data_IF_938928680503
#
_entry.id   IF_938928680503
#
_cell.length_a   1.000
_cell.length_b   1.000
_cell.length_c   1.000
_cell.angle_alpha   90.00
_cell.angle_beta   90.00
_cell.angle_gamma   90.00
#
_symmetry.space_group_name_H-M   'P 1'
#
loop_
_entity.id
_entity.type
_entity.pdbx_description
1 polymer ?
#
# COMPACT_ATOMS: atom_id res chain seq x y z
N UNK A 1 0.93 5.79 32.69
CA UNK A 1 0.52 7.19 31.35
C UNK A 1 -0.57 5.81 30.67
N UNK A 2 -1.33 5.65 31.56
CA UNK A 2 -2.59 4.60 30.81
C UNK A 2 -3.05 4.53 28.90
N UNK A 3 -2.82 4.32 28.08
CA UNK A 3 -2.87 4.74 27.01
C UNK A 3 -4.59 3.83 27.11
N UNK A 4 -5.22 4.63 26.36
CA UNK A 4 -6.70 3.71 26.22
C UNK A 4 -7.08 3.19 24.45
N UNK A 5 -7.17 2.34 24.09
CA UNK A 5 -7.59 1.74 23.31
C UNK A 5 -7.97 2.46 22.39
N UNK A 6 -8.09 3.17 21.00
CA UNK A 6 -8.80 3.74 20.76
C UNK A 6 -8.44 4.54 19.02
N UNK A 7 -7.45 5.40 19.37
CA UNK A 7 -6.54 6.15 18.29
C UNK A 7 -5.16 6.03 18.07
N UNK A 8 -4.81 4.42 17.36
CA UNK A 8 -3.53 4.79 16.33
C UNK A 8 -4.26 4.71 15.29
N UNK A 9 -4.12 5.97 14.52
CA UNK A 9 -4.86 6.30 13.30
C UNK A 9 -3.32 5.85 12.15
N UNK A 10 -2.23 4.97 12.62
CA UNK A 10 -1.10 4.73 11.99
C UNK A 10 0.78 4.56 12.50
N UNK A 11 1.13 3.63 12.48
CA UNK A 11 2.55 3.63 13.02
C UNK A 11 3.55 3.56 12.08
N UNK A 12 4.91 4.01 11.88
CA UNK A 12 6.00 3.71 10.91
C UNK A 12 6.93 3.34 11.98
N UNK A 13 7.85 2.52 11.59
CA UNK A 13 8.88 2.05 12.42
C UNK A 13 10.02 1.43 11.68
N UNK A 14 11.41 1.52 12.18
CA UNK A 14 12.60 0.88 11.07
C UNK A 14 13.62 0.99 12.42
N UNK A 15 14.05 -0.34 12.34
CA UNK A 15 15.49 -0.66 13.17
C UNK A 15 16.43 0.08 13.07
N UNK A 16 16.39 0.81 11.66
CA UNK A 16 17.90 1.77 10.90
C UNK A 16 18.19 2.39 11.84
N UNK A 17 17.15 3.47 12.22
CA UNK A 17 17.39 4.33 13.11
C UNK A 17 18.22 4.09 14.95
N UNK A 18 18.42 2.75 15.15
CA UNK A 18 18.96 2.55 16.56
C UNK A 18 19.91 1.37 16.80
N UNK A 19 20.96 1.87 17.45
CA UNK A 19 22.14 1.14 17.93
C UNK A 19 21.34 -0.09 18.06
N UNK A 20 22.61 -1.51 17.68
CA UNK A 20 22.24 -2.88 17.40
C UNK A 20 21.82 -3.46 18.61
N UNK A 21 21.83 -2.64 19.33
CA UNK A 21 21.95 -3.30 21.54
C UNK A 21 20.33 -3.23 21.62
N UNK A 22 20.09 -1.88 21.03
CA UNK A 22 18.37 -1.43 21.33
C UNK A 22 17.78 -1.98 20.23
N UNK A 23 17.48 -1.86 19.16
CA UNK A 23 16.92 -2.63 18.13
C UNK A 23 15.55 -3.35 18.44
N UNK A 24 16.38 -4.62 19.23
CA UNK A 24 15.08 -6.00 20.05
C UNK A 24 14.46 -5.38 20.99
N UNK A 25 15.18 -4.82 22.36
CA UNK A 25 14.32 -4.33 23.02
C UNK A 25 13.05 -3.41 22.64
N UNK A 26 13.53 -2.13 22.34
CA UNK A 26 12.89 -1.64 21.43
C UNK A 26 11.46 -1.87 20.36
N UNK A 27 11.63 -3.07 19.85
CA UNK A 27 11.03 -3.45 18.63
C UNK A 27 10.13 -4.83 19.39
N UNK A 28 10.43 -5.38 20.26
CA UNK A 28 9.45 -6.14 20.94
C UNK A 28 8.77 -5.56 22.13
N UNK A 29 8.96 -4.39 22.10
CA UNK A 29 7.92 -3.30 23.39
C UNK A 29 6.85 -2.40 22.48
N UNK A 30 8.01 -1.76 21.47
CA UNK A 30 6.65 -0.66 20.76
C UNK A 30 6.22 -1.76 19.96
N UNK A 31 6.45 -2.29 19.15
CA UNK A 31 5.84 -3.06 17.80
C UNK A 31 5.12 -4.04 18.28
N UNK A 32 5.72 -4.98 19.21
CA UNK A 32 5.07 -6.60 19.47
C UNK A 32 4.15 -5.88 20.21
N UNK A 33 4.17 -5.82 21.41
CA UNK A 33 3.26 -6.25 22.70
C UNK A 33 2.56 -5.01 22.70
N UNK A 34 2.95 -3.58 22.19
CA UNK A 34 1.71 -2.66 22.44
C UNK A 34 0.83 -2.50 21.32
N UNK A 35 1.59 -2.83 19.79
CA UNK A 35 0.94 -2.04 18.69
C UNK A 35 0.16 -3.25 17.73
N UNK A 36 1.10 -4.73 17.70
CA UNK A 36 0.91 -5.63 16.35
C UNK A 36 0.24 -7.02 17.65
N UNK A 37 0.59 -7.14 18.69
CA UNK A 37 0.25 -8.25 20.13
C UNK A 37 0.97 -9.65 19.46
N UNK A 38 2.19 -9.09 19.20
CA UNK A 38 3.11 -10.11 18.54
C UNK A 38 4.60 -10.34 19.46
N UNK A 39 5.10 -11.53 19.71
CA UNK A 39 6.53 -11.23 20.23
C UNK A 39 7.67 -11.76 19.11
N UNK A 40 7.97 -10.97 19.04
CA UNK A 40 9.38 -10.72 17.62
C UNK A 40 10.54 -11.05 18.65
N UNK A 41 11.64 -12.42 17.73
CA UNK A 41 12.77 -12.38 18.31
C UNK A 41 13.89 -12.69 17.13
N UNK A 42 14.83 -12.60 17.11
CA UNK A 42 16.09 -13.50 16.12
C UNK A 42 15.81 -14.45 15.99
N UNK A 43 16.39 -15.47 14.65
CA UNK A 43 16.65 -16.80 14.71
C UNK A 43 18.19 -17.05 15.24
N UNK A 44 18.68 -16.20 15.13
CA UNK A 44 20.33 -16.73 15.96
C UNK A 44 20.74 -15.07 16.51
N UNK A 45 22.07 -15.20 17.01
CA UNK A 45 23.19 -13.90 17.31
C UNK A 45 23.27 -13.27 16.45
N UNK A 46 23.19 -13.46 15.22
CA UNK A 46 23.39 -12.53 13.85
C UNK A 46 22.52 -11.44 13.44
N UNK A 47 22.61 -10.41 12.74
CA UNK A 47 22.40 -9.36 12.74
C UNK A 47 20.93 -9.41 12.90
N UNK A 48 19.87 -8.37 12.97
CA UNK A 48 18.48 -8.65 13.35
C UNK A 48 18.18 -6.98 12.25
N UNK A 49 16.79 -7.18 11.28
CA UNK A 49 16.62 -6.20 10.63
C UNK A 49 15.03 -6.46 10.55
N UNK A 50 14.36 -5.31 11.25
CA UNK A 50 12.86 -5.20 11.03
C UNK A 50 12.27 -3.77 10.49
N UNK A 51 11.68 -3.34 9.66
CA UNK A 51 10.87 -2.39 9.21
C UNK A 51 9.52 -2.50 9.36
N UNK A 52 8.29 -1.91 9.96
CA UNK A 52 6.89 -2.08 10.04
C UNK A 52 6.16 -0.46 9.36
N UNK A 53 5.07 -0.56 8.68
CA UNK A 53 4.69 0.59 8.64
C UNK A 53 2.96 -0.09 8.45
N UNK A 54 2.26 0.68 9.28
CA UNK A 54 1.16 -0.63 10.09
C UNK A 54 -0.24 0.77 10.09
N UNK A 55 -1.61 0.44 9.45
CA UNK A 55 -2.08 1.80 9.52
C UNK A 55 -3.68 0.73 10.01
N UNK A 56 -3.98 1.41 10.75
CA UNK A 56 -5.61 0.73 11.04
C UNK A 56 -6.86 2.30 10.18
N UNK A 57 -7.49 1.43 9.51
CA UNK A 57 -8.09 1.90 8.54
C UNK A 57 -9.87 1.52 8.65
N UNK A 58 -10.53 2.20 9.64
CA UNK A 58 -11.84 2.53 9.89
C UNK A 58 -11.99 0.52 10.49
N UNK A 59 -11.79 -0.07 11.05
CA UNK A 59 -11.84 -1.52 11.36
C UNK A 59 -10.82 -2.94 10.65
N UNK A 60 -10.15 -2.50 9.56
CA UNK A 60 -9.09 -2.86 8.64
C UNK A 60 -7.97 -2.71 9.65
N UNK A 61 -7.40 -3.57 9.47
CA UNK A 61 -5.64 -3.49 9.35
C UNK A 61 -5.15 -3.39 8.02
N UNK A 62 -4.26 -2.60 7.90
CA UNK A 62 -2.93 -2.77 6.91
C UNK A 62 -1.77 -2.54 7.56
N UNK A 63 -0.99 -3.52 6.70
CA UNK A 63 0.78 -3.04 7.10
C UNK A 63 1.81 -3.66 5.91
N UNK A 64 2.74 -2.89 5.67
CA UNK A 64 4.23 -3.47 4.96
C UNK A 64 5.38 -3.90 6.06
N UNK A 65 5.67 -5.07 5.76
CA UNK A 65 7.19 -5.43 6.22
C UNK A 65 8.36 -5.78 5.45
N UNK A 66 9.55 -5.11 6.05
CA UNK A 66 10.75 -5.76 6.00
C UNK A 66 11.27 -6.13 7.66
N UNK A 67 11.74 -7.31 6.99
CA UNK A 67 12.80 -8.07 7.76
C UNK A 67 13.67 -9.03 7.90
N UNK A 68 14.61 -9.24 8.23
CA UNK A 68 15.77 -10.79 8.37
C UNK A 68 16.18 -11.24 9.65
N UNK A 69 16.31 -12.03 9.31
CA UNK A 69 16.24 -13.21 11.03
C UNK A 69 15.90 -12.71 12.10
N UNK A 70 14.51 -12.88 11.43
CA UNK A 70 13.11 -12.67 12.75
C UNK A 70 12.68 -13.79 12.61
N UNK A 71 12.02 -14.14 14.06
CA UNK A 71 10.81 -14.89 14.34
C UNK A 71 9.54 -13.73 14.89
N UNK A 72 8.42 -13.62 14.16
CA UNK A 72 7.26 -13.14 14.77
C UNK A 72 6.24 -14.01 15.52
N UNK A 73 6.26 -14.51 16.68
CA UNK A 73 5.13 -15.24 17.50
C UNK A 73 3.54 -14.76 18.14
N UNK A 74 2.89 -14.87 17.89
CA UNK A 74 1.41 -14.75 18.85
C UNK A 74 1.47 -15.39 19.99
N UNK A 75 1.92 -15.67 21.01
CA UNK A 75 1.75 -16.62 22.16
C UNK A 75 0.63 -16.22 22.80
N UNK A 76 -0.21 -17.05 23.41
CA UNK A 76 -1.32 -17.29 23.74
C UNK A 76 -1.59 -16.21 24.62
N UNK A 77 -0.99 -15.91 25.51
CA UNK A 77 -0.86 -15.16 26.55
C UNK A 77 -1.22 -13.57 25.81
N UNK A 78 -0.96 -13.26 24.20
CA UNK A 78 -1.14 -12.11 23.86
C UNK A 78 -2.29 -11.89 23.09
N UNK A 79 -2.75 -13.18 23.00
CA UNK A 79 -4.53 -12.78 22.55
C UNK A 79 -5.55 -12.33 23.27
N UNK A 80 -6.13 -11.27 22.61
CA UNK A 80 -7.02 -9.86 23.03
C UNK A 80 -8.26 -10.35 22.90
N UNK A 81 -9.11 -11.64 22.11
CA UNK A 81 -10.20 -11.84 22.04
C UNK A 81 -10.57 -11.22 21.00
N UNK A 82 -9.86 -10.87 19.88
CA UNK A 82 -10.08 -10.68 18.07
C UNK A 82 -10.05 -12.18 17.43
N UNK A 83 -10.95 -12.06 16.98
CA UNK A 83 -11.26 -13.01 15.76
C UNK A 83 -11.17 -12.60 14.60
N UNK A 84 -10.16 -11.53 14.12
CA UNK A 84 -10.00 -11.40 12.87
C UNK A 84 -9.13 -12.41 12.15
N UNK A 85 -8.79 -12.03 10.60
CA UNK A 85 -8.46 -13.07 9.65
C UNK A 85 -7.49 -12.11 8.78
N UNK A 86 -6.03 -12.61 9.13
CA UNK A 86 -4.89 -11.92 8.85
C UNK A 86 -4.19 -12.18 7.18
N UNK A 87 -4.16 -11.89 6.21
CA UNK A 87 -4.43 -12.09 5.11
C UNK A 87 -2.48 -11.25 5.00
N UNK A 88 -1.57 -12.20 4.56
CA UNK A 88 -0.43 -12.17 4.48
C UNK A 88 0.20 -12.35 3.15
N UNK A 89 0.88 -11.27 2.37
CA UNK A 89 1.18 -11.76 1.06
C UNK A 89 2.50 -11.40 0.97
N UNK A 90 3.54 -12.36 0.71
CA UNK A 90 5.20 -12.25 0.01
C UNK A 90 5.63 -11.26 -0.83
N UNK A 91 6.29 -10.37 -0.87
CA UNK A 91 6.27 -9.42 -2.43
C UNK A 91 7.84 -9.97 -2.75
N UNK A 92 8.50 -10.23 -1.80
CA UNK A 92 10.10 -10.69 -1.83
C UNK A 92 10.79 -11.06 -1.07
N UNK A 93 11.76 -12.05 -1.07
CA UNK A 93 12.27 -13.38 -0.29
C UNK A 93 11.23 -14.31 -0.05
N UNK A 94 11.39 -15.39 1.38
CA UNK A 94 11.08 -16.39 1.90
C UNK A 94 10.64 -16.21 3.21
N UNK A 95 9.56 -16.86 3.54
CA UNK A 95 8.69 -16.60 4.72
C UNK A 95 7.88 -18.56 5.20
N UNK A 96 8.30 -18.62 6.51
CA UNK A 96 7.65 -19.96 6.92
C UNK A 96 6.24 -19.25 7.92
N UNK A 97 5.25 -19.73 7.70
CA UNK A 97 4.00 -19.44 8.81
C UNK A 97 4.05 -20.54 9.22
N UNK A 98 3.50 -20.78 10.58
CA UNK A 98 3.08 -21.72 11.04
C UNK A 98 1.72 -21.39 12.27
N UNK A 99 0.82 -22.36 12.16
CA UNK A 99 -0.44 -21.94 12.99
C UNK A 99 -1.11 -23.52 12.68
N UNK A 100 -2.14 -23.47 14.07
CA UNK A 100 -2.87 -24.94 13.88
C UNK A 100 -2.31 -26.53 13.49
N UNK A 101 -0.73 -26.33 14.12
CA UNK A 101 0.07 -27.69 13.84
C UNK A 101 0.64 -28.11 12.30
N UNK A 102 0.22 -26.91 11.40
CA UNK A 102 0.43 -26.94 9.76
C UNK A 102 1.68 -25.80 9.76
N UNK A 103 2.70 -26.38 9.02
CA UNK A 103 3.67 -25.56 8.30
C UNK A 103 3.40 -25.28 6.82
N UNK A 104 3.51 -24.18 6.74
CA UNK A 104 3.79 -23.76 4.47
C UNK A 104 4.92 -22.73 4.71
N UNK A 105 5.53 -22.74 3.89
CA UNK A 105 6.62 -22.09 2.91
C UNK A 105 6.51 -21.16 1.76
N UNK A 106 6.61 -20.05 1.51
CA UNK A 106 5.75 -19.34 1.25
C UNK A 106 6.65 -18.15 0.37
N UNK A 107 6.73 -18.22 -0.45
CA UNK A 107 7.90 -17.35 -1.34
C UNK A 107 7.31 -16.27 -2.31
N UNK A 108 7.99 -15.17 -3.61
CA UNK A 108 7.15 -13.89 -3.75
C UNK A 108 5.71 -14.31 -4.29
N UNK A 109 5.11 -13.63 -4.36
CA UNK A 109 3.77 -13.83 -4.87
C UNK A 109 2.73 -14.75 -4.16
N UNK A 110 3.14 -15.25 -3.54
CA UNK A 110 2.48 -16.47 -2.30
C UNK A 110 1.69 -15.85 -1.09
N UNK A 111 0.61 -16.55 -0.63
CA UNK A 111 -0.19 -15.53 0.74
C UNK A 111 -0.38 -16.91 1.51
N UNK A 112 -0.70 -16.10 2.56
CA UNK A 112 -1.03 -17.65 3.64
C UNK A 112 -2.55 -16.84 4.42
N UNK A 113 -3.79 -17.08 4.75
CA UNK A 113 -3.75 -16.79 5.90
C UNK A 113 -4.08 -17.34 7.34
N UNK A 114 -4.08 -16.49 8.42
CA UNK A 114 -4.06 -16.67 9.08
C UNK A 114 -4.98 -16.00 10.84
N UNK A 115 -5.46 -16.70 11.46
CA UNK A 115 -6.16 -16.40 12.07
C UNK A 115 -6.12 -15.55 13.28
N UNK A 116 -5.97 -14.62 14.19
CA UNK A 116 -6.12 -14.06 15.17
C UNK A 116 -6.10 -14.17 16.42
N UNK A 117 -7.74 -15.05 16.79
CA UNK A 117 -7.83 -16.02 17.51
C UNK A 117 -6.74 -17.05 18.23
N UNK A 118 -5.92 -17.32 17.23
CA UNK A 118 -5.03 -18.99 17.68
C UNK A 118 -3.60 -18.53 17.70
N UNK A 119 -2.91 -18.90 18.86
CA UNK A 119 -1.17 -18.84 18.48
C UNK A 119 -0.76 -19.29 17.37
N UNK A 120 0.55 -18.48 16.61
CA UNK A 120 1.06 -18.99 15.59
C UNK A 120 2.30 -17.89 15.52
N UNK A 121 3.10 -18.29 14.07
CA UNK A 121 4.30 -18.06 14.21
C UNK A 121 4.23 -17.76 12.56
N UNK A 122 5.19 -16.60 12.12
CA UNK A 122 5.58 -16.44 10.95
C UNK A 122 7.48 -15.99 11.17
N UNK A 123 8.46 -16.87 9.97
CA UNK A 123 9.78 -17.20 10.75
C UNK A 123 10.30 -16.26 8.87
N UNK A 124 10.78 -15.05 8.78
CA UNK A 124 11.89 -14.70 8.58
C UNK A 124 13.27 -14.87 8.05
N UNK A 125 13.34 -15.58 7.09
CA UNK A 125 15.05 -15.85 7.19
C UNK A 125 16.34 -15.02 7.35
N UNK A 126 17.32 -15.54 7.18
CA UNK A 126 18.57 -14.19 7.18
C UNK A 126 18.26 -13.45 6.22
N UNK A 127 18.06 -14.30 5.09
CA UNK A 127 18.19 -13.28 4.06
C UNK A 127 16.93 -12.12 4.19
N UNK A 128 17.32 -11.07 3.38
CA UNK A 128 15.69 -9.89 3.64
C UNK A 128 14.39 -10.20 2.72
N UNK A 129 13.23 -10.28 3.64
CA UNK A 129 12.50 -10.66 3.03
C UNK A 129 11.51 -9.54 3.48
N UNK A 130 10.20 -9.28 2.33
CA UNK A 130 9.12 -8.15 2.23
C UNK A 130 8.04 -8.31 2.13
N UNK A 131 7.06 -8.64 2.61
CA UNK A 131 5.38 -8.53 2.56
C UNK A 131 4.78 -7.35 2.73
N UNK A 132 3.70 -7.56 2.54
CA UNK A 132 2.47 -6.98 3.15
C UNK A 132 0.73 -8.04 3.92
N UNK A 133 0.51 -7.13 4.95
CA UNK A 133 -0.81 -7.81 5.53
C UNK A 133 -1.81 -6.85 5.55
N UNK A 134 -3.17 -7.28 5.51
CA UNK A 134 -4.20 -6.92 5.63
C UNK A 134 -5.14 -7.59 6.81
N UNK A 135 -5.68 -6.90 7.61
CA UNK A 135 -6.40 -7.82 8.49
C UNK A 135 -7.69 -7.16 8.72
N UNK A 136 -8.48 -8.30 8.41
CA UNK A 136 -10.05 -8.53 7.88
C UNK A 136 -11.18 -8.60 8.92
N UNK A 137 -11.79 -8.18 9.70
CA UNK A 137 -12.71 -8.63 10.70
C UNK A 137 -13.33 -9.57 10.12
N UNK A 138 -13.60 -10.91 11.05
CA UNK A 138 -14.41 -12.12 10.57
C UNK A 138 -16.20 -11.56 9.82
N UNK A 139 -16.65 -10.49 10.91
CA UNK A 139 -17.83 -10.03 10.76
C UNK A 139 -17.94 -9.99 9.55
N UNK A 140 -17.02 -8.58 8.62
CA UNK A 140 -17.02 -8.29 7.40
C UNK A 140 -16.92 -9.13 6.16
N UNK A 141 -16.41 -10.03 6.72
CA UNK A 141 -15.90 -11.52 5.20
C UNK A 141 -17.40 -12.10 5.59
N UNK A 142 -18.18 -11.86 6.49
CA UNK A 142 -19.09 -13.57 6.56
C UNK A 142 -19.78 -13.53 5.49
N UNK A 143 -20.30 -12.21 4.73
CA UNK A 143 -21.25 -12.02 3.58
C UNK A 143 -20.29 -12.37 2.73
N UNK A 144 -18.94 -12.57 1.57
CA UNK A 144 -18.62 -11.95 0.73
C UNK A 144 -17.80 -13.78 0.70
N UNK A 145 -17.88 -14.07 1.95
CA UNK A 145 -16.57 -16.03 1.74
C UNK A 145 -17.48 -16.92 2.39
N UNK A 146 -17.72 -17.80 2.34
CA UNK A 146 -18.73 -19.22 2.68
C UNK A 146 -17.83 -19.49 3.89
N UNK A 147 -16.89 -19.76 3.96
CA UNK A 147 -15.83 -20.09 4.37
C UNK A 147 -14.23 -19.78 4.80
N UNK A 148 -14.10 -18.86 5.35
CA UNK A 148 -12.50 -18.47 5.46
C UNK A 148 -11.81 -19.53 6.10
N UNK A 149 -12.65 -19.82 7.11
CA UNK A 149 -11.58 -20.72 8.07
C UNK A 149 -10.80 -21.98 7.36
N UNK A 150 -11.41 -22.84 6.48
CA UNK A 150 -10.97 -23.45 5.55
C UNK A 150 -9.57 -23.28 4.97
N UNK A 151 -9.60 -21.71 4.52
CA UNK A 151 -7.95 -21.46 4.08
C UNK A 151 -7.07 -20.90 4.97
N UNK A 152 -7.03 -21.33 6.21
CA UNK A 152 -6.09 -20.87 6.95
C UNK A 152 -5.14 -21.91 6.72
N UNK A 153 -4.14 -21.31 6.85
CA UNK A 153 -2.68 -22.48 6.52
C UNK A 153 -2.56 -23.23 5.70
N UNK A 154 -3.57 -22.40 4.26
CA UNK A 154 -3.57 -23.32 3.17
C UNK A 154 -2.64 -22.78 2.35
N UNK A 155 -1.67 -23.03 1.13
CA UNK A 155 -1.72 -22.29 -0.34
C UNK A 155 -2.78 -21.63 -1.03
N UNK A 156 -2.86 -20.12 -0.72
CA UNK A 156 -3.84 -19.97 -1.77
C UNK A 156 -3.38 -19.63 -3.16
N UNK A 157 -4.41 -19.33 -3.79
CA UNK A 157 -3.37 -19.35 -5.53
C UNK A 157 -2.68 -18.37 -5.97
N UNK A 158 -1.60 -18.27 -6.13
CA UNK A 158 -0.59 -17.93 -6.03
C UNK A 158 -0.64 -16.72 -7.73
N UNK A 159 0.51 -15.49 -7.24
CA UNK A 159 -0.12 -14.29 -8.45
C UNK A 159 -1.26 -13.96 -9.10
N UNK A 160 -2.20 -14.24 -8.42
CA UNK A 160 -3.00 -13.93 -9.04
C UNK A 160 -3.46 -12.21 -9.06
N UNK A 161 -4.19 -11.88 -10.06
CA UNK A 161 -4.53 -10.01 -9.99
C UNK A 161 -4.77 -9.25 -8.94
N UNK A 162 -5.45 -9.74 -8.08
CA UNK A 162 -5.96 -9.85 -6.51
C UNK A 162 -4.37 -9.44 -5.79
N UNK A 163 -3.90 -10.33 -5.62
CA UNK A 163 -3.19 -10.17 -4.87
C UNK A 163 -2.08 -8.69 -5.25
N UNK A 164 -2.14 -8.88 -6.66
CA UNK A 164 -1.02 -7.72 -7.17
C UNK A 164 -1.37 -6.54 -6.94
N UNK A 165 -2.80 -6.38 -6.94
CA UNK A 165 -3.44 -5.21 -6.45
C UNK A 165 -3.98 -4.64 -5.16
N UNK A 166 -3.83 -5.88 -4.41
CA UNK A 166 -3.77 -5.92 -3.34
C UNK A 166 -2.73 -5.15 -2.89
N UNK A 167 -1.67 -5.58 -2.87
CA UNK A 167 0.08 -5.47 -2.98
C UNK A 167 0.28 -4.03 -3.18
N UNK A 168 -0.13 -3.24 -4.28
CA UNK A 168 0.02 -2.04 -5.21
C UNK A 168 -0.90 -1.06 -4.01
N UNK A 169 -1.67 -1.22 -3.59
CA UNK A 169 -2.64 -0.61 -2.86
C UNK A 169 -2.43 -0.55 -1.39
N UNK A 170 -1.99 -1.14 -1.15
CA UNK A 170 -1.43 -1.23 0.68
C UNK A 170 -0.12 -0.10 0.37
N UNK A 171 1.03 -0.44 -0.80
CA UNK A 171 2.15 0.48 -0.47
C UNK A 171 1.74 1.75 -0.84
N UNK A 172 0.72 2.06 -1.83
CA UNK A 172 0.31 3.42 -1.96
C UNK A 172 -0.27 4.14 -0.66
N UNK A 173 -1.50 2.99 -0.27
CA UNK A 173 -1.69 4.03 1.41
C UNK A 173 -0.16 3.94 2.19
N UNK A 174 0.82 3.73 2.16
CA UNK A 174 1.86 3.86 2.94
C UNK A 174 3.08 5.29 2.92
N UNK A 175 2.41 5.88 1.37
CA UNK A 175 3.34 6.81 1.05
C UNK A 175 2.72 7.96 1.51
N UNK A 176 2.09 8.28 2.52
CA UNK A 176 1.53 9.57 3.14
C UNK A 176 -0.16 9.78 2.71
N UNK A 177 -0.51 8.66 1.94
CA UNK A 177 -1.92 9.35 1.42
C UNK A 177 -3.04 9.52 2.87
N UNK A 178 -3.34 11.13 2.66
CA UNK A 178 -4.44 11.36 3.56
C UNK A 178 -5.40 10.84 3.20
N UNK A 179 -6.43 10.10 3.77
CA UNK A 179 -7.69 9.92 2.84
C UNK A 179 -9.07 11.03 3.52
N UNK A 180 -8.84 12.18 3.19
CA UNK A 180 -9.64 13.62 3.46
C UNK A 180 -11.01 13.27 3.54
N UNK A 181 -10.95 13.14 2.71
CA UNK A 181 -12.72 12.57 2.77
C UNK A 181 -13.67 11.63 3.04
N UNK A 182 -14.61 10.80 4.24
CA UNK A 182 -15.01 10.14 4.60
C UNK A 182 -15.58 9.19 3.50
N UNK A 183 -16.29 9.89 2.26
CA UNK A 183 -16.46 8.81 0.83
C UNK A 183 -15.63 7.94 0.64
N UNK A 184 -13.75 8.88 0.28
CA UNK A 184 -13.15 8.18 -0.55
C UNK A 184 -12.44 7.05 0.92
N UNK A 185 -12.75 7.42 2.18
CA UNK A 185 -11.97 6.31 3.31
C UNK A 185 -13.24 4.81 3.16
N UNK A 186 -14.37 5.21 2.87
CA UNK A 186 -15.37 3.77 2.65
C UNK A 186 -15.46 3.05 1.38
N UNK A 187 -14.70 3.68 0.02
CA UNK A 187 -14.41 3.15 -0.79
C UNK A 187 -13.20 2.53 -0.73
N UNK A 188 -12.22 2.80 -0.21
CA UNK A 188 -10.81 2.24 0.18
C UNK A 188 -10.83 0.94 0.94
N UNK A 189 -12.00 0.92 1.83
CA UNK A 189 -11.90 -0.13 2.84
C UNK A 189 -12.91 -0.98 2.42
N UNK A 190 -13.60 -0.75 1.27
CA UNK A 190 -14.32 -1.81 0.34
C UNK A 190 -13.78 -2.39 -0.46
N UNK A 191 -12.48 -1.21 -1.13
CA UNK A 191 -11.33 -2.04 -2.45
C UNK A 191 -10.70 -3.23 -1.71
N UNK A 192 -10.54 -2.68 -0.43
CA UNK A 192 -9.21 -4.08 0.75
C UNK A 192 -10.03 -5.21 0.74
N UNK A 193 -11.02 -5.36 0.88
CA UNK A 193 -12.43 -6.38 1.88
C UNK A 193 -12.63 -6.98 0.25
N UNK A 194 -12.92 -6.48 -0.82
CA UNK A 194 -13.23 -7.11 -1.86
C UNK A 194 -12.01 -7.74 -2.43
N UNK A 195 -11.25 -7.07 -2.81
CA UNK A 195 -9.75 -7.62 -3.12
C UNK A 195 -8.97 -8.82 -2.03
N UNK A 196 -9.26 -8.79 -0.55
CA UNK A 196 -9.27 -9.67 0.64
C UNK A 196 -10.02 -11.09 0.58
N UNK A 197 -11.40 -10.90 -0.06
CA UNK A 197 -12.18 -11.87 -0.23
C UNK A 197 -12.02 -12.92 -1.31
N UNK A 198 -11.47 -11.75 -2.70
CA UNK A 198 -11.29 -12.39 -3.77
C UNK A 198 -10.39 -13.47 -4.04
N UNK A 199 -9.14 -13.21 -2.99
CA UNK A 199 -8.14 -13.76 -2.32
C UNK A 199 -8.10 -15.29 -1.29
N UNK A 200 -8.75 -14.86 -0.59
CA UNK A 200 -9.56 -16.07 0.03
C UNK A 200 -10.19 -16.86 -0.46
N UNK A 201 -11.24 -16.23 -1.57
CA UNK A 201 -12.29 -17.31 -2.07
C UNK A 201 -13.48 -16.64 -1.79
N UNK A 202 -13.84 -15.55 -2.92
CA UNK A 202 -15.36 -14.93 -2.70
C UNK A 202 -16.33 -15.69 -3.39
N UNK A 203 -17.42 -15.50 -2.46
CA UNK A 203 -18.61 -16.56 -3.34
C UNK A 203 -19.20 -15.79 -4.28
N UNK A 204 -19.66 -16.35 -4.80
CA UNK A 204 -20.26 -15.42 -6.85
C UNK A 204 -20.90 -14.30 -6.72
N UNK A 205 -21.64 -14.01 -5.75
CA UNK A 205 -22.18 -12.68 -5.90
C UNK A 205 -20.97 -11.63 -5.29
N UNK A 206 -20.32 -11.86 -4.40
CA UNK A 206 -19.27 -10.94 -4.01
C UNK A 206 -18.16 -10.87 -4.68
N UNK A 207 -17.88 -12.51 -5.64
CA UNK A 207 -16.99 -12.12 -6.82
C UNK A 207 -17.18 -11.33 -7.90
N UNK A 208 -18.54 -11.17 -8.34
CA UNK A 208 -18.96 -10.21 -8.99
C UNK A 208 -19.32 -8.72 -8.56
N UNK A 209 -19.69 -8.46 -7.73
CA UNK A 209 -19.89 -7.04 -6.94
C UNK A 209 -18.43 -6.70 -7.09
N UNK A 210 -17.71 -7.46 -6.81
CA UNK A 210 -15.79 -6.87 -6.23
C UNK A 210 -15.68 -6.63 -8.14
N UNK A 211 -15.80 -7.50 -9.11
CA UNK A 211 -15.66 -6.84 -10.52
C UNK A 211 -15.97 -5.57 -10.61
N UNK A 212 -17.40 -5.61 -10.21
CA UNK A 212 -18.07 -4.16 -11.10
C UNK A 212 -17.54 -2.80 -9.93
N UNK A 213 -16.56 -3.14 -9.05
CA UNK A 213 -16.93 -2.02 -7.89
C UNK A 213 -14.78 -1.99 -7.59
N UNK A 214 -14.75 -3.07 -6.25
CA UNK A 214 -13.72 -2.72 -5.78
C UNK A 214 -12.26 -3.08 -6.87
N UNK A 215 -12.43 -4.25 -7.75
CA UNK A 215 -11.48 -4.35 -8.23
C UNK A 215 -10.96 -3.09 -9.41
N UNK A 216 -12.18 -2.68 -10.06
CA UNK A 216 -11.61 -1.74 -10.82
C UNK A 216 -11.24 -0.27 -10.45
N UNK A 217 -11.49 0.17 -9.03
CA UNK A 217 -11.49 1.10 -8.59
C UNK A 217 -9.81 1.11 -7.66
N UNK A 218 -9.50 -0.27 -7.35
CA UNK A 218 -8.30 -0.74 -6.86
C UNK A 218 -7.24 -0.61 -8.32
N UNK A 219 -7.59 -1.06 -9.47
CA UNK A 219 -6.68 -0.67 -10.91
C UNK A 219 -6.82 0.49 -11.37
N UNK A 220 -7.61 1.24 -10.82
CA UNK A 220 -7.60 2.90 -10.85
C UNK A 220 -6.64 3.12 -10.18
N UNK A 221 -6.36 3.29 -8.84
CA UNK A 221 -5.67 3.54 -7.90
C UNK A 221 -4.00 2.94 -8.22
N UNK A 222 -4.23 1.83 -8.85
CA UNK A 222 -2.69 1.47 -8.85
C UNK A 222 -2.00 2.22 -10.55
N UNK A 223 -3.10 2.35 -11.21
CA UNK A 223 -2.63 3.33 -12.72
C UNK A 223 -2.31 4.97 -12.34
N UNK A 224 -3.12 5.54 -11.34
CA UNK A 224 -2.51 6.37 -10.80
C UNK A 224 -0.98 6.76 -9.84
N UNK A 225 -0.67 5.57 -9.32
CA UNK A 225 0.67 5.06 -8.47
C UNK A 225 1.17 5.16 -9.58
N UNK A 226 1.36 4.17 -10.40
CA UNK A 226 2.10 4.31 -11.56
C UNK A 226 2.73 5.70 -12.50
N UNK A 227 1.90 6.14 -12.63
CA UNK A 227 1.71 7.65 -13.55
C UNK A 227 2.27 8.45 -12.43
N UNK A 228 2.31 8.41 -11.11
CA UNK A 228 2.44 9.36 -10.31
C UNK A 228 4.18 9.02 -10.19
N UNK A 229 4.76 7.61 -9.92
CA UNK A 229 6.06 6.88 -9.78
C UNK A 229 6.85 7.32 -11.44
N UNK A 230 6.49 7.50 -12.12
CA UNK A 230 6.81 7.36 -13.53
C UNK A 230 6.37 8.87 -14.36
N UNK A 231 5.82 10.13 -13.85
CA UNK A 231 5.93 11.31 -14.12
C UNK A 231 7.09 12.23 -15.18
N UNK A 232 7.97 11.81 -14.93
CA UNK A 232 9.45 12.60 -15.67
C UNK A 232 9.53 12.13 -16.99
N UNK A 233 10.00 12.95 -17.77
CA UNK A 233 10.41 12.93 -19.26
C UNK A 233 10.90 11.63 -19.60
N UNK A 234 10.13 11.25 -20.41
CA UNK A 234 10.68 9.61 -21.25
C UNK A 234 9.88 8.90 -22.04
N UNK A 235 8.78 7.67 -21.29
CA UNK A 235 8.12 7.41 -21.87
C UNK A 235 6.34 6.69 -20.86
N UNK A 236 6.03 7.78 -20.31
CA UNK A 236 4.76 8.06 -19.65
C UNK A 236 3.82 7.61 -20.59
N UNK A 237 3.12 6.58 -21.13
CA UNK A 237 1.90 6.33 -22.13
C UNK A 237 1.61 4.82 -21.83
N UNK A 238 -0.15 5.57 -22.37
CA UNK A 238 -1.10 4.70 -22.39
C UNK A 238 -0.76 2.89 -22.15
N UNK A 239 -0.20 2.60 -23.39
CA UNK A 239 0.66 1.38 -23.34
C UNK A 239 1.44 1.00 -22.57
N UNK A 240 2.44 1.92 -22.06
CA UNK A 240 3.67 1.50 -21.59
C UNK A 240 3.28 1.20 -19.64
N UNK A 241 2.28 2.09 -19.62
CA UNK A 241 1.46 2.10 -17.80
C UNK A 241 0.47 0.22 -18.22
N UNK A 242 -0.15 -0.14 -19.37
CA UNK A 242 -0.97 -0.81 -19.80
C UNK A 242 -0.13 -1.82 -19.45
N UNK A 243 1.08 -2.02 -19.81
CA UNK A 243 2.05 -3.16 -19.81
C UNK A 243 2.34 -3.98 -18.56
N UNK A 244 2.92 -2.36 -17.90
CA UNK A 244 3.58 -2.65 -16.31
C UNK A 244 2.32 -3.09 -15.92
N UNK A 245 1.13 -2.93 -15.63
CA UNK A 245 -0.13 -3.11 -14.97
C UNK A 245 -0.92 -4.47 -15.54
N UNK A 246 -0.38 -5.04 -16.60
CA UNK A 246 -0.72 -6.17 -17.40
C UNK A 246 -2.27 -6.00 -17.33
N UNK A 247 -2.66 -4.82 -17.94
CA UNK A 247 -3.70 -4.20 -18.48
C UNK A 247 -4.45 -4.09 -19.69
N UNK A 248 -5.24 -4.08 -20.19
CA UNK A 248 -5.42 -3.00 -21.42
C UNK A 248 -5.74 -1.87 -21.65
N UNK A 249 -5.01 -0.93 -22.56
CA UNK A 249 -5.11 0.46 -23.01
C UNK A 249 -6.40 0.75 -22.98
N UNK A 250 -7.28 -0.05 -23.46
CA UNK A 250 -8.65 0.34 -23.50
C UNK A 250 -9.79 0.12 -21.78
N UNK A 251 -8.68 -1.37 -21.58
CA UNK A 251 -9.30 -1.36 -20.24
C UNK A 251 -9.30 0.06 -18.90
N UNK A 252 -7.92 0.76 -19.23
CA UNK A 252 -7.43 1.80 -18.52
C UNK A 252 -8.42 3.30 -19.14
N UNK A 253 -8.22 3.19 -20.11
CA UNK A 253 -9.43 4.27 -20.20
C UNK A 253 -11.34 4.14 -19.78
N UNK A 254 -11.12 2.75 -19.83
CA UNK A 254 -12.73 2.91 -18.88
C UNK A 254 -12.66 2.78 -17.52
N UNK A 255 -11.35 2.53 -16.96
CA UNK A 255 -11.60 2.86 -15.50
C UNK A 255 -11.89 4.37 -15.42
N UNK A 256 -10.68 5.28 -16.60
CA UNK A 256 -10.91 6.51 -16.10
C UNK A 256 -12.16 7.47 -16.29
N UNK A 257 -12.72 6.85 -17.72
CA UNK A 257 -14.05 7.44 -18.16
C UNK A 257 -14.65 7.28 -17.01
N UNK A 258 -14.99 6.02 -16.27
CA UNK A 258 -16.02 5.77 -15.28
C UNK A 258 -15.69 6.59 -14.15
N UNK A 259 -14.69 7.32 -13.72
CA UNK A 259 -13.90 7.87 -12.80
C UNK A 259 -14.04 9.25 -13.13
N UNK A 260 -15.18 9.70 -13.75
CA UNK A 260 -15.46 11.16 -14.81
C UNK A 260 -13.69 11.76 -15.30
N UNK A 261 -12.83 11.00 -15.51
CA UNK A 261 -12.04 11.69 -16.28
C UNK A 261 -11.25 11.31 -17.35
N UNK A 262 -9.83 11.57 -18.04
CA UNK A 262 -9.28 10.83 -19.19
C UNK A 262 -8.05 10.41 -18.42
N UNK A 263 -7.51 9.31 -19.12
CA UNK A 263 -5.71 9.29 -18.88
C UNK A 263 -5.05 10.55 -18.87
N UNK A 264 -5.18 11.57 -19.92
CA UNK A 264 -4.34 12.34 -20.84
C UNK A 264 -4.48 13.81 -19.45
N UNK A 265 -5.74 13.81 -19.24
CA UNK A 265 -6.26 14.63 -18.20
C UNK A 265 -5.72 14.52 -16.88
N UNK A 266 -5.77 13.36 -16.63
CA UNK A 266 -5.44 13.38 -15.15
C UNK A 266 -3.47 13.57 -15.18
N UNK A 267 -2.83 12.82 -16.26
CA UNK A 267 -1.23 13.04 -16.63
C UNK A 267 -1.02 14.19 -16.74
N UNK A 268 -1.47 15.04 -17.38
CA UNK A 268 -1.59 16.62 -17.43
C UNK A 268 -1.44 17.26 -16.06
N UNK A 269 -2.43 16.98 -15.34
CA UNK A 269 -2.65 17.40 -14.61
C UNK A 269 -1.51 17.22 -13.03
N UNK A 270 -1.17 16.07 -13.25
CA UNK A 270 -0.22 15.61 -11.93
C UNK A 270 1.19 16.47 -12.70
N UNK A 271 1.74 16.68 -13.88
CA UNK A 271 2.41 17.17 -14.36
C UNK A 271 2.28 18.75 -14.03
N UNK A 272 1.46 19.22 -14.57
CA UNK A 272 1.42 21.33 -13.87
C UNK A 272 0.81 20.82 -12.49
N UNK A 273 0.83 20.09 -11.09
CA UNK A 273 1.25 20.10 -9.86
C UNK A 273 2.90 20.14 -9.57
N UNK A 274 3.39 19.25 -9.89
CA UNK A 274 4.56 18.79 -10.21
C UNK A 274 5.75 20.51 -10.39
N UNK A 275 4.90 21.00 -11.79
CA UNK A 275 5.27 22.24 -11.73
C UNK A 275 5.32 23.33 -11.29
N UNK A 276 4.03 23.43 -10.65
CA UNK A 276 3.90 24.43 -9.66
C UNK A 276 4.58 23.91 -8.30
N UNK A 277 4.66 23.02 -7.72
CA UNK A 277 5.33 22.87 -6.61
C UNK A 277 6.79 23.09 -7.01
N UNK A 278 7.65 22.81 -8.39
CA UNK A 278 9.02 23.50 -8.34
C UNK A 278 9.38 24.74 -8.87
N UNK A 279 8.09 25.38 -9.54
CA UNK A 279 8.26 26.95 -9.47
C UNK A 279 8.13 27.65 -8.24
N UNK A 280 7.54 26.83 -6.55
CA UNK A 280 7.31 27.67 -5.25
C UNK A 280 8.38 27.39 -4.76
N UNK A 281 8.99 26.48 -5.20
CA UNK A 281 10.18 25.86 -4.02
C UNK A 281 11.49 26.64 -4.04
N UNK A 282 12.14 27.65 -3.16
CA UNK A 282 13.25 28.35 -3.00
C UNK A 282 14.35 27.36 -3.92
N UNK A 283 14.38 26.11 -3.81
CA UNK A 283 16.10 25.11 -4.07
C UNK A 283 15.89 25.72 -5.97
N UNK A 284 14.98 25.81 -6.39
CA UNK A 284 14.57 25.67 -7.33
C UNK A 284 14.56 27.24 -8.92
N UNK A 285 14.92 28.11 -7.16
CA UNK A 285 14.58 29.37 -8.05
C UNK A 285 15.74 30.28 -8.93
N UNK A 286 16.44 29.42 -9.01
CA UNK A 286 17.66 29.44 -10.49
C UNK A 286 17.08 28.65 -11.58
N UNK A 287 16.56 27.70 -11.49
CA UNK A 287 15.84 26.49 -12.50
C UNK A 287 15.17 27.58 -13.34
N UNK A 288 15.01 27.81 -14.97
CA UNK A 288 14.62 28.35 -15.95
C UNK A 288 13.07 27.48 -15.99
N UNK A 289 12.01 28.21 -16.35
CA UNK A 289 10.80 28.00 -16.71
C UNK A 289 10.54 26.80 -17.65
N UNK A 290 11.62 27.05 -18.71
CA UNK A 290 11.81 25.84 -19.84
C UNK A 290 12.59 24.42 -19.24
N UNK A 291 13.29 24.87 -18.38
CA UNK A 291 14.05 23.43 -17.98
C UNK A 291 12.65 22.69 -16.54
N UNK A 292 12.10 23.86 -16.06
CA UNK A 292 11.29 22.74 -14.71
C UNK A 292 9.94 22.21 -16.30
N UNK A 293 9.76 23.45 -17.54
CA UNK A 293 8.53 22.53 -18.17
C UNK A 293 9.07 21.36 -18.91
N UNK A 294 9.95 21.11 -19.46
CA UNK A 294 11.08 19.84 -19.82
C UNK A 294 11.22 18.72 -18.83
N UNK A 295 11.57 18.86 -17.59
CA UNK A 295 11.69 18.34 -16.12
C UNK A 295 10.41 17.29 -15.93
N UNK A 296 9.53 17.95 -15.78
CA UNK A 296 7.94 17.55 -15.44
C UNK A 296 7.39 16.85 -16.64
N UNK A 297 7.76 16.83 -18.35
CA UNK A 297 7.09 15.93 -18.78
C UNK A 297 6.61 16.71 -20.32
N UNK A 298 6.94 17.82 -20.33
CA UNK A 298 6.28 18.53 -21.65
C UNK A 298 7.42 19.14 -22.53
N UNK A 299 7.26 18.52 -23.59
CA UNK A 299 8.02 18.80 -25.00
C UNK A 299 7.67 20.09 -25.68
N UNK A 300 6.86 21.00 -25.66
CA UNK A 300 6.59 22.45 -26.03
C UNK A 300 6.37 23.35 -24.68
N UNK A 301 6.92 24.54 -24.81
CA UNK A 301 6.98 25.26 -23.65
C UNK A 301 5.74 26.08 -24.13
N UNK A 302 5.17 26.36 -25.18
CA UNK A 302 4.27 26.70 -25.93
C UNK A 302 3.03 26.33 -25.09
N UNK A 303 2.86 25.01 -25.23
CA UNK A 303 1.93 24.71 -24.85
C UNK A 303 1.65 24.32 -23.17
N UNK A 304 2.82 24.28 -22.19
CA UNK A 304 3.14 24.04 -20.87
C UNK A 304 2.66 25.77 -20.32
N UNK A 305 2.96 26.73 -21.23
CA UNK A 305 2.28 27.82 -20.86
C UNK A 305 1.24 28.12 -20.58
N UNK A 306 0.45 27.64 -21.59
CA UNK A 306 -1.23 28.09 -22.46
C UNK A 306 -1.75 27.00 -21.56
N UNK A 307 -1.31 25.67 -21.14
CA UNK A 307 -1.97 24.76 -20.14
C UNK A 307 -2.01 25.04 -18.43
N UNK A 308 -0.62 25.81 -18.15
CA UNK A 308 -0.40 26.22 -16.98
C UNK A 308 -1.62 27.54 -16.66
N UNK A 309 -1.22 28.27 -17.22
CA UNK A 309 -2.17 29.40 -17.52
C UNK A 309 -3.64 29.11 -17.01
N UNK A 310 -4.56 28.44 -18.04
CA UNK A 310 -5.67 27.93 -18.01
C UNK A 310 -6.24 26.87 -16.57
N UNK A 311 -5.21 26.36 -16.13
CA UNK A 311 -5.09 25.65 -15.06
C UNK A 311 -5.61 26.72 -13.64
N UNK A 312 -4.13 26.96 -13.49
CA UNK A 312 -4.03 27.76 -11.96
C UNK A 312 -4.79 29.24 -12.45
N UNK A 313 -5.07 29.79 -13.31
CA UNK A 313 -5.19 31.78 -13.77
C UNK A 313 -4.30 32.29 -14.05
N UNK A 314 -3.02 31.87 -13.77
CA UNK A 314 -1.95 32.89 -13.66
C UNK A 314 -0.99 32.14 -14.80
N UNK A 315 0.08 32.53 -14.91
CA UNK A 315 1.53 32.49 -16.01
C UNK A 315 2.50 31.46 -14.72
N UNK A 316 3.16 30.68 -15.37
CA UNK A 316 4.41 30.29 -14.54
C UNK A 316 5.74 31.46 -14.20
N UNK A 317 5.81 32.14 -15.16
CA UNK A 317 6.38 33.77 -14.54
C UNK A 317 5.63 33.96 -13.34
N UNK A 318 4.11 34.79 -13.47
CA UNK A 318 3.54 35.28 -11.85
C UNK A 318 3.57 34.39 -10.88
N UNK A 319 4.11 33.05 -10.66
CA UNK A 319 3.65 32.21 -9.63
C UNK A 319 5.15 32.56 -9.37
N UNK A 320 6.23 32.30 -10.39
CA UNK A 320 7.67 32.61 -9.85
C UNK A 320 7.94 34.16 -9.23
N UNK A 321 7.22 35.29 -9.80
CA UNK A 321 7.18 36.64 -9.26
C UNK A 321 6.80 36.87 -7.99
N UNK A 322 5.70 36.69 -7.61
CA UNK A 322 5.00 36.33 -6.22
C UNK A 322 5.79 36.26 -4.76
N UNK A 323 5.82 37.69 -4.34
CA UNK A 323 6.61 37.50 -3.06
C UNK A 323 6.62 36.04 -1.79
N UNK A 324 7.07 35.56 -1.54
CA UNK A 324 7.25 34.50 -1.02
C UNK A 324 6.97 35.37 0.97
N UNK A 325 5.69 34.98 1.35
CA UNK A 325 5.67 34.79 2.66
C UNK A 325 6.36 33.79 3.65
N UNK A 326 7.57 34.53 4.43
CA UNK A 326 8.13 34.31 4.83
C UNK A 326 7.71 33.76 6.52
#
# INVERSE_FOLDING_TARGET
MTMQSGDITGFRFSTAHFGERDRLPIFREQIGRMIVKLDPEPLDDGAFHAEANVRELFGLGIGSWACSNLKIARPRELLDGTDDLVLTIITSGNTRASQRGRDIELGPGQAVLQSSAEAGTMVAPVSPSRFVGLRLPRKALASLVNDPEDMLIRPLPANTEAMRLLALYIRELDDSYQLSTPELRGAVVKHLLDLGALIIGANRDAAVAAEDGGLAAARLAAVKADISDNLSYGDLTLPAVAARLKLTPRHIQRLFESAGSTFSEFVLGQRLARAHHLLTDPRHSRTTIGTIAFEVGFGDLSYFNRTFRRHYGVTPSDIRAAPRRS
#
